data_IF_845634636149
#
_entry.id   IF_845634636149
#
_cell.length_a   1.000
_cell.length_b   1.000
_cell.length_c   1.000
_cell.angle_alpha   90.00
_cell.angle_beta   90.00
_cell.angle_gamma   90.00
#
_symmetry.space_group_name_H-M   'P 1'
#
loop_
_entity.id
_entity.type
_entity.pdbx_description
1 polymer ?
#
# COMPACT_ATOMS: atom_id res chain seq x y z
N UNK A 1 24.14 14.33 4.02
CA UNK A 1 23.87 13.20 3.07
C UNK A 1 22.57 13.13 2.85
N UNK A 2 21.75 12.84 1.70
CA UNK A 2 20.49 12.84 1.79
C UNK A 2 19.49 11.87 2.05
N UNK A 3 18.72 11.78 2.80
CA UNK A 3 17.72 10.79 2.81
C UNK A 3 17.06 10.33 1.86
N UNK A 4 16.82 9.20 1.79
CA UNK A 4 16.03 8.38 0.50
C UNK A 4 15.08 6.53 1.47
N UNK A 5 14.21 7.17 1.13
CA UNK A 5 13.05 5.81 1.24
C UNK A 5 12.67 5.24 -0.30
N UNK A 6 13.09 4.26 -0.06
CA UNK A 6 12.02 3.17 -1.46
C UNK A 6 10.62 2.57 -1.09
N UNK A 7 9.28 3.06 -1.71
CA UNK A 7 8.38 2.74 -1.44
C UNK A 7 8.10 1.62 -2.95
N UNK A 8 7.12 0.58 -2.40
CA UNK A 8 6.81 -0.72 -3.54
C UNK A 8 5.48 -0.98 -3.71
N UNK A 9 4.52 0.23 -3.56
CA UNK A 9 2.84 0.44 -3.52
C UNK A 9 2.74 -0.74 -4.48
N UNK A 10 1.75 -1.42 -4.09
CA UNK A 10 1.02 -2.79 -5.44
C UNK A 10 -0.28 -2.57 -5.02
N UNK A 11 -0.36 -2.35 -6.46
CA UNK A 11 -1.98 -1.63 -6.65
C UNK A 11 -3.04 -2.98 -7.92
N UNK A 12 -3.56 -3.36 -7.35
CA UNK A 12 -4.83 -4.26 -8.12
C UNK A 12 -5.38 -4.13 -9.37
N UNK A 13 -4.29 -3.65 -10.34
CA UNK A 13 -4.60 -3.13 -11.82
C UNK A 13 -3.67 -3.38 -12.39
N UNK A 14 -3.70 -4.27 -13.42
CA UNK A 14 -2.60 -4.92 -14.31
C UNK A 14 -2.96 -4.41 -15.90
N UNK A 15 -4.11 -4.17 -16.39
CA UNK A 15 -4.54 -4.38 -17.76
C UNK A 15 -5.18 -2.80 -17.60
N UNK A 16 -5.95 -1.86 -17.60
CA UNK A 16 -5.47 -0.47 -17.93
C UNK A 16 -4.77 0.13 -17.58
N UNK A 17 -3.75 0.06 -18.45
CA UNK A 17 -3.19 1.32 -18.02
C UNK A 17 -3.07 2.75 -18.38
N UNK A 18 -5.02 3.38 -18.55
CA UNK A 18 -5.04 4.48 -18.26
C UNK A 18 -5.63 4.68 -16.47
N UNK A 19 -6.15 3.64 -15.61
CA UNK A 19 -6.17 3.64 -14.46
C UNK A 19 -4.66 3.59 -13.57
N UNK A 20 -3.32 2.69 -14.23
CA UNK A 20 -2.07 2.89 -13.72
C UNK A 20 -1.28 4.34 -13.64
N UNK A 21 -1.51 5.11 -14.98
CA UNK A 21 -1.46 6.07 -15.79
C UNK A 21 -1.94 7.12 -14.52
N UNK A 22 -2.98 7.10 -13.95
CA UNK A 22 -3.50 8.46 -13.04
C UNK A 22 -3.06 7.97 -11.88
N UNK A 23 -3.06 6.54 -11.34
CA UNK A 23 -2.20 6.40 -9.74
C UNK A 23 -0.81 6.51 -10.03
N UNK A 24 -0.11 6.45 -11.19
CA UNK A 24 1.19 7.13 -10.91
C UNK A 24 1.67 8.22 -11.28
N UNK A 25 0.95 8.88 -11.71
CA UNK A 25 0.93 10.65 -11.95
C UNK A 25 0.40 11.16 -10.32
N UNK A 26 -0.18 10.53 -9.47
CA UNK A 26 -0.45 11.07 -8.04
C UNK A 26 0.91 11.18 -7.77
N UNK A 27 1.20 10.05 -7.92
CA UNK A 27 2.91 10.11 -7.48
C UNK A 27 4.09 11.23 -7.70
N UNK A 28 3.88 10.76 -9.33
CA UNK A 28 5.05 12.39 -9.74
C UNK A 28 4.42 13.76 -9.36
N UNK A 29 3.07 13.94 -9.40
CA UNK A 29 2.84 15.12 -8.63
C UNK A 29 2.95 15.33 -6.83
N UNK A 30 3.69 14.83 -7.15
CA UNK A 30 4.46 14.90 -5.72
C UNK A 30 5.73 15.30 -5.10
N UNK A 31 6.18 17.05 -4.87
CA UNK A 31 7.55 17.56 -4.87
C UNK A 31 8.39 16.72 -3.99
N UNK A 32 9.68 16.56 -4.73
CA UNK A 32 10.78 15.68 -3.59
C UNK A 32 10.18 14.05 -3.71
N UNK A 33 9.83 13.58 -4.46
CA UNK A 33 9.84 12.05 -5.25
C UNK A 33 10.42 11.57 -6.47
N UNK A 34 11.14 10.23 -6.98
CA UNK A 34 11.23 10.19 -8.06
C UNK A 34 10.36 8.28 -8.58
N UNK A 35 9.81 8.53 -9.24
CA UNK A 35 9.39 7.02 -9.81
C UNK A 35 10.23 6.84 -10.51
N UNK A 36 10.84 5.10 -10.32
CA UNK A 36 11.77 4.54 -10.84
C UNK A 36 11.20 3.41 -11.59
N UNK A 37 10.36 2.29 -11.18
CA UNK A 37 9.96 1.72 -11.80
C UNK A 37 8.39 1.25 -11.92
N UNK A 38 7.31 1.11 -12.71
CA UNK A 38 6.12 0.74 -13.21
C UNK A 38 6.24 -0.85 -13.91
N UNK A 39 5.94 -2.08 -13.13
CA UNK A 39 5.71 -3.37 -13.66
C UNK A 39 4.34 -3.72 -13.55
N UNK A 40 3.51 -3.16 -14.45
CA UNK A 40 2.44 -4.06 -14.76
C UNK A 40 2.02 -5.54 -15.69
N UNK A 41 1.44 -6.62 -14.85
CA UNK A 41 1.24 -7.93 -15.09
C UNK A 41 0.06 -7.62 -15.06
N UNK A 42 -0.54 -8.29 -16.48
CA UNK A 42 -1.57 -8.91 -17.15
C UNK A 42 -2.46 -10.06 -16.22
N UNK A 43 -1.77 -10.96 -16.70
CA UNK A 43 -2.27 -12.44 -15.81
C UNK A 43 -2.55 -12.18 -14.35
N UNK A 44 -1.60 -11.53 -13.55
CA UNK A 44 -1.40 -11.48 -12.36
C UNK A 44 -2.51 -10.06 -11.69
N UNK A 45 -3.00 -9.45 -12.92
CA UNK A 45 -3.75 -8.71 -12.71
C UNK A 45 -3.44 -6.97 -11.42
N UNK A 46 -1.91 -6.90 -11.60
CA UNK A 46 -1.53 -6.18 -10.25
C UNK A 46 -0.32 -5.34 -11.12
N UNK A 47 0.00 -4.16 -10.79
CA UNK A 47 0.70 -3.23 -10.69
C UNK A 47 1.59 -3.44 -9.85
N UNK A 48 3.38 -3.14 -9.93
CA UNK A 48 4.37 -3.21 -8.87
C UNK A 48 5.01 -1.49 -9.04
N UNK A 49 4.93 -0.90 -8.36
CA UNK A 49 5.30 1.12 -8.49
C UNK A 49 6.78 0.83 -7.79
N UNK A 50 7.50 1.23 -8.06
CA UNK A 50 9.05 1.46 -7.51
C UNK A 50 9.66 3.01 -7.27
N UNK A 51 9.31 3.74 -6.14
CA UNK A 51 9.35 5.14 -6.40
C UNK A 51 10.67 5.22 -5.29
N UNK A 52 11.69 6.72 -5.30
CA UNK A 52 12.05 7.17 -3.75
C UNK A 52 12.14 8.64 -3.30
N UNK A 53 12.33 8.70 -2.36
CA UNK A 53 11.92 10.20 -1.72
C UNK A 53 12.82 10.22 -0.54
N UNK A 54 12.47 11.43 0.09
CA UNK A 54 12.68 11.61 1.47
C UNK A 54 11.41 10.92 2.41
N UNK A 55 11.49 10.96 3.43
CA UNK A 55 10.62 10.26 4.02
C UNK A 55 8.93 10.79 3.88
N UNK A 56 8.89 12.13 4.52
CA UNK A 56 7.37 13.31 4.17
C UNK A 56 6.86 13.04 2.70
N UNK A 57 7.88 13.10 1.47
CA UNK A 57 7.75 13.11 0.54
C UNK A 57 6.90 11.40 -0.08
N UNK A 58 8.13 10.43 0.55
CA UNK A 58 7.50 9.07 0.22
C UNK A 58 6.14 8.77 0.65
N UNK A 59 5.62 9.38 1.69
CA UNK A 59 4.56 9.47 2.84
C UNK A 59 3.38 9.89 1.66
N UNK A 60 3.23 10.99 1.37
CA UNK A 60 2.47 11.98 0.81
C UNK A 60 2.29 11.51 -0.44
N UNK A 61 3.01 11.34 -1.23
CA UNK A 61 3.46 10.31 -2.65
C UNK A 61 2.17 8.60 -2.75
N UNK A 62 2.63 8.38 -1.28
CA UNK A 62 2.27 6.86 -1.46
C UNK A 62 0.69 6.95 -0.69
N UNK A 63 0.05 7.87 -0.06
CA UNK A 63 -1.06 8.48 0.20
C UNK A 63 -1.97 8.95 -1.09
N UNK A 64 -1.42 9.98 -1.68
CA UNK A 64 -1.85 10.56 -2.75
C UNK A 64 -2.54 9.27 -4.01
N UNK A 65 -1.22 8.24 -4.06
CA UNK A 65 -1.54 7.20 -4.78
C UNK A 65 -2.93 6.00 -4.41
N UNK A 66 -2.67 5.73 -2.66
CA UNK A 66 -3.96 4.99 -1.93
C UNK A 66 -5.07 5.36 -2.93
N UNK A 67 -5.37 6.43 -2.24
CA UNK A 67 -6.70 7.73 -2.46
C UNK A 67 -7.38 7.42 -4.23
N UNK A 68 -6.13 7.81 -5.19
CA UNK A 68 -6.45 7.58 -6.27
C UNK A 68 -6.91 6.38 -6.57
N UNK A 69 -6.61 5.46 -6.55
CA UNK A 69 -6.33 3.64 -6.55
C UNK A 69 -7.84 3.16 -6.06
N UNK A 70 -8.09 3.96 -4.69
CA UNK A 70 -9.35 3.49 -4.02
C UNK A 70 -10.63 4.28 -4.91
N UNK A 71 -10.39 5.58 -5.90
CA UNK A 71 -11.42 5.99 -6.64
C UNK A 71 -11.68 5.07 -7.57
N UNK A 72 -10.26 4.67 -8.37
CA UNK A 72 -10.53 4.13 -9.79
C UNK A 72 -10.92 2.86 -9.96
N UNK A 73 -9.97 1.70 -8.50
CA UNK A 73 -10.12 0.42 -8.57
C UNK A 73 -11.22 -0.06 -7.89
N UNK A 74 -12.50 -0.59 -8.68
CA UNK A 74 -13.88 -0.94 -7.71
C UNK A 74 -13.18 -2.84 -7.85
N UNK A 75 -12.96 -3.05 -6.60
CA UNK A 75 -12.36 -4.46 -5.71
C UNK A 75 -13.49 -5.72 -6.27
N UNK A 76 -14.83 -5.52 -6.11
CA UNK A 76 -15.88 -6.06 -6.39
C UNK A 76 -15.60 -6.88 -7.82
N UNK A 77 -14.82 -6.06 -8.44
CA UNK A 77 -15.16 -6.31 -10.15
C UNK A 77 -13.79 -7.31 -10.53
N UNK A 78 -12.51 -6.54 -9.65
CA UNK A 78 -11.21 -7.07 -9.90
C UNK A 78 -10.79 -8.79 -9.72
N UNK A 79 -10.16 -9.45 -10.64
CA UNK A 79 -9.90 -10.16 -10.35
C UNK A 79 -8.37 -10.80 -11.29
N UNK A 80 -7.48 -11.85 -10.84
CA UNK A 80 -6.51 -11.98 -11.12
C UNK A 80 -5.38 -13.02 -10.59
N UNK A 81 -4.53 -13.45 -11.17
CA UNK A 81 -3.92 -14.68 -10.58
C UNK A 81 -2.74 -14.52 -9.34
N UNK A 82 -3.13 -13.27 -8.74
CA UNK A 82 -1.96 -12.98 -7.96
C UNK A 82 -2.91 -12.49 -6.52
N UNK A 83 -2.91 -13.17 -5.53
CA UNK A 83 -3.81 -13.39 -4.16
C UNK A 83 -4.07 -11.60 -3.80
N UNK A 84 -4.95 -11.02 -3.69
CA UNK A 84 -5.17 -9.52 -3.21
C UNK A 84 -6.00 -9.61 -1.98
N UNK A 85 -6.11 -8.42 -1.53
CA UNK A 85 -7.55 -7.96 -0.57
C UNK A 85 -7.55 -6.73 -0.41
N UNK A 86 -6.99 -5.90 -0.87
CA UNK A 86 -7.55 -4.25 -0.89
C UNK A 86 -6.91 -3.37 -3.18
N UNK A 87 -7.41 -2.53 -3.10
CA UNK A 87 -6.87 -1.76 -3.91
C UNK A 87 -5.33 -1.25 -4.43
N UNK A 88 -5.04 -1.02 -3.32
CA UNK A 88 -3.86 -1.11 -3.16
C UNK A 88 -3.41 -2.06 -1.99
N UNK A 89 -2.95 -3.11 -2.02
CA UNK A 89 -2.41 -4.25 -1.96
C UNK A 89 -1.57 -4.01 -0.59
N UNK A 90 -0.43 -3.93 -0.62
CA UNK A 90 0.32 -3.44 -0.08
C UNK A 90 1.65 -2.31 0.08
N UNK A 91 1.73 -1.69 0.67
CA UNK A 91 2.79 -0.44 0.46
C UNK A 91 3.75 -0.43 1.42
N UNK A 92 4.64 -0.86 1.59
CA UNK A 92 6.17 -0.85 2.26
C UNK A 92 7.18 0.50 2.20
N UNK A 93 7.90 0.44 2.94
CA UNK A 93 8.77 1.60 3.06
C UNK A 93 10.59 1.04 3.27
N UNK A 94 11.20 1.29 2.31
CA UNK A 94 12.85 0.55 2.87
C UNK A 94 13.44 1.71 3.15
N UNK A 95 14.23 1.22 3.98
CA UNK A 95 15.40 2.58 4.02
C UNK A 95 16.25 2.05 2.96
N UNK A 96 16.44 3.07 2.17
CA UNK A 96 18.00 2.96 1.27
C UNK A 96 18.76 3.93 1.53
N UNK A 97 18.99 5.10 2.63
CA UNK A 97 20.42 5.75 2.85
C UNK A 97 19.51 7.29 3.07
N UNK A 98 21.17 7.38 4.40
CA UNK A 98 20.43 8.35 6.01
C UNK A 98 19.20 7.74 6.52
N UNK A 99 18.42 6.66 6.04
CA UNK A 99 17.31 6.37 7.15
C UNK A 99 17.72 5.19 7.86
N UNK A 100 16.86 5.38 8.61
CA UNK A 100 16.99 3.83 9.84
C UNK A 100 15.43 2.88 9.81
N UNK A 101 15.97 2.01 10.50
CA UNK A 101 14.46 0.94 10.43
C UNK A 101 13.41 1.68 10.39
N UNK A 102 13.68 2.10 12.04
CA UNK A 102 13.05 2.62 12.69
C UNK A 102 12.23 3.98 12.23
N UNK A 103 12.72 5.02 11.39
CA UNK A 103 12.07 5.89 10.19
C UNK A 103 11.16 5.42 9.64
N UNK A 104 11.63 4.09 8.73
CA UNK A 104 10.72 3.46 7.48
C UNK A 104 9.95 3.28 8.15
N UNK A 105 9.39 2.73 9.76
CA UNK A 105 8.31 2.07 10.55
C UNK A 105 7.82 3.05 10.71
N UNK A 106 8.20 4.19 10.85
CA UNK A 106 7.24 5.54 11.19
C UNK A 106 6.40 5.89 9.62
N UNK A 107 7.33 5.88 9.06
CA UNK A 107 6.44 6.16 7.39
C UNK A 107 5.36 5.01 7.21
N UNK A 108 5.40 3.83 7.54
CA UNK A 108 4.79 2.94 7.83
C UNK A 108 3.47 3.03 8.53
N UNK A 109 3.80 3.92 9.67
CA UNK A 109 2.84 3.97 10.92
C UNK A 109 1.72 5.48 9.96
N UNK A 110 3.00 6.35 9.96
CA UNK A 110 2.35 7.77 9.13
C UNK A 110 1.03 7.33 8.25
N UNK A 111 1.79 6.77 7.60
CA UNK A 111 0.56 6.72 5.86
C UNK A 111 -0.77 5.81 6.61
N UNK A 112 -0.29 4.60 7.52
CA UNK A 112 -1.51 3.64 7.72
C UNK A 112 -2.52 4.80 8.57
N UNK A 113 -2.44 5.54 9.32
CA UNK A 113 -3.01 6.33 10.47
C UNK A 113 -3.58 7.32 9.08
N UNK A 114 -3.25 7.57 8.34
CA UNK A 114 -3.89 8.84 7.48
C UNK A 114 -4.38 8.13 6.39
N UNK A 115 -4.68 6.61 6.08
CA UNK A 115 -5.59 6.10 5.15
C UNK A 115 -6.58 6.09 5.75
N UNK A 116 -6.67 5.03 7.15
CA UNK A 116 -7.13 4.76 8.05
C UNK A 116 -7.87 6.08 8.82
N UNK A 117 -7.62 7.11 9.06
CA UNK A 117 -8.33 8.18 9.46
C UNK A 117 -9.19 9.12 8.26
N UNK A 118 -8.76 9.10 6.77
CA UNK A 118 -8.99 10.15 6.07
C UNK A 118 -9.74 9.27 5.14
N UNK A 119 -9.24 8.18 4.88
CA UNK A 119 -10.16 7.41 3.84
C UNK A 119 -11.35 6.22 4.39
N UNK A 120 -10.94 5.80 5.52
CA UNK A 120 -12.10 5.32 5.84
C UNK A 120 -11.29 4.11 5.28
N UNK A 121 -10.38 3.53 5.43
CA UNK A 121 -10.11 1.95 4.75
C UNK A 121 -9.21 1.71 5.97
N UNK A 122 -9.65 -0.06 5.93
CA UNK A 122 -9.18 -0.56 6.91
C UNK A 122 -7.81 -1.06 6.53
N UNK A 123 -6.56 -0.74 7.77
CA UNK A 123 -5.27 -1.00 7.50
C UNK A 123 -4.51 -1.92 8.49
N UNK A 124 -3.64 -2.74 8.01
CA UNK A 124 -2.95 -3.91 8.68
C UNK A 124 -1.32 -3.39 8.07
N UNK A 125 -0.90 -2.96 9.41
CA UNK A 125 0.77 -3.36 9.42
C UNK A 125 1.25 -4.22 9.52
N UNK A 126 2.62 -4.92 8.82
CA UNK A 126 2.64 -6.05 9.13
C UNK A 126 4.23 -5.79 8.60
N UNK A 127 5.49 -6.85 8.71
CA UNK A 127 6.42 -7.49 9.09
C UNK A 127 7.32 -6.39 9.91
N UNK A 128 7.96 -5.57 9.84
CA UNK A 128 8.63 -5.03 10.73
C UNK A 128 8.01 -3.89 11.66
N UNK A 129 6.44 -3.60 10.82
CA UNK A 129 5.83 -2.49 11.29
C UNK A 129 4.55 -3.13 11.89
N UNK A 130 4.29 -4.66 11.70
CA UNK A 130 3.21 -5.18 12.54
C UNK A 130 3.42 -4.62 14.06
N UNK A 131 2.18 -4.57 14.90
CA UNK A 131 1.26 -4.48 16.08
C UNK A 131 1.40 -5.72 16.98
N UNK A 132 1.01 -6.49 16.02
CA UNK A 132 0.71 -7.82 16.42
C UNK A 132 1.77 -8.94 15.98
N UNK A 133 2.26 -9.74 16.60
CA UNK A 133 3.24 -10.27 16.05
C UNK A 133 2.21 -11.88 15.43
N UNK A 134 1.35 -11.70 15.86
CA UNK A 134 0.60 -13.16 15.41
C UNK A 134 0.13 -13.01 13.69
N UNK A 135 -0.23 -11.48 12.92
CA UNK A 135 -0.12 -11.20 11.68
C UNK A 135 0.57 -10.27 10.86
N UNK A 136 1.69 -10.31 11.86
CA UNK A 136 3.01 -10.32 11.14
C UNK A 136 3.37 -10.75 9.89
N UNK A 137 3.40 -11.73 9.28
CA UNK A 137 3.24 -12.45 7.88
C UNK A 137 2.01 -11.85 6.75
N UNK A 138 2.56 -11.09 5.78
CA UNK A 138 1.75 -10.88 5.31
C UNK A 138 0.76 -11.63 3.88
N UNK A 139 1.07 -12.71 4.30
CA UNK A 139 0.10 -14.02 3.60
C UNK A 139 -0.59 -14.48 4.83
N UNK A 140 -0.51 -14.31 5.84
CA UNK A 140 -1.57 -14.46 7.21
C UNK A 140 -2.61 -13.18 7.13
N UNK A 141 -1.95 -12.27 6.70
CA UNK A 141 -3.52 -11.12 6.45
C UNK A 141 -3.73 -11.29 5.43
N UNK A 142 -3.42 -11.19 4.20
CA UNK A 142 -3.97 -11.61 2.96
C UNK A 142 -5.02 -13.30 2.93
N UNK A 143 -5.15 -13.78 4.13
CA UNK A 143 -5.34 -15.38 3.89
C UNK A 143 -6.51 -15.31 3.80
N UNK A 144 -7.52 -15.89 2.81
CA UNK A 144 -8.74 -15.56 2.27
C UNK A 144 -9.01 -14.22 1.25
N UNK A 145 -8.01 -13.64 0.61
CA UNK A 145 -8.07 -12.75 -0.03
C UNK A 145 -8.96 -11.47 0.24
N UNK A 146 -9.48 -10.70 -0.91
CA UNK A 146 -10.36 -9.70 -0.63
C UNK A 146 -12.26 -10.15 0.00
N UNK A 147 -12.43 -11.62 -0.89
CA UNK A 147 -13.45 -12.50 -0.74
C UNK A 147 -13.67 -12.61 1.01
N UNK A 148 -12.24 -13.57 1.89
CA UNK A 148 -12.94 -13.55 2.95
C UNK A 148 -12.68 -12.17 3.96
N UNK A 149 -12.25 -11.24 3.46
CA UNK A 149 -11.72 -9.85 4.15
C UNK A 149 -12.99 -9.54 5.08
N UNK A 150 -14.01 -9.80 4.34
CA UNK A 150 -15.18 -9.51 4.75
C UNK A 150 -15.87 -10.18 6.49
N UNK A 151 -15.63 -11.03 6.21
CA UNK A 151 -15.80 -11.97 7.64
C UNK A 151 -14.62 -12.09 8.63
N UNK A 152 -13.40 -12.15 8.17
CA UNK A 152 -12.31 -11.92 8.66
C UNK A 152 -12.20 -10.59 9.70
N UNK A 153 -13.09 -9.50 9.45
CA UNK A 153 -12.60 -8.18 9.51
C UNK A 153 -13.29 -7.75 10.96
N UNK A 154 -14.52 -8.86 10.70
CA UNK A 154 -15.43 -9.20 11.91
C UNK A 154 -15.06 -9.36 13.33
N UNK A 155 -14.12 -10.39 12.96
CA UNK A 155 -13.19 -10.94 14.36
C UNK A 155 -12.13 -10.42 15.20
N UNK A 156 -12.37 -10.18 16.47
CA UNK A 156 -11.54 -9.60 17.35
C UNK A 156 -10.22 -9.65 17.48
N UNK A 157 -9.48 -10.89 17.20
CA UNK A 157 -8.04 -10.81 16.48
C UNK A 157 -7.82 -10.24 15.20
N UNK A 158 -8.81 -10.04 14.38
CA UNK A 158 -8.59 -8.85 13.16
C UNK A 158 -9.02 -7.43 12.97
N UNK A 159 -9.28 -6.93 14.09
CA UNK A 159 -9.55 -5.77 14.18
C UNK A 159 -8.07 -4.79 13.37
N UNK A 160 -8.27 -3.75 12.52
CA UNK A 160 -7.63 -3.25 12.09
C UNK A 160 -6.61 -2.61 12.71
N UNK A 161 -5.44 -2.01 12.39
CA UNK A 161 -4.56 -1.62 13.19
C UNK A 161 -4.76 0.22 12.88
N UNK A 162 -5.04 0.61 12.20
CA UNK A 162 -5.92 1.98 11.87
C UNK A 162 -6.82 1.19 10.87
N UNK A 163 -8.25 2.84 10.73
CA UNK A 163 -9.04 2.98 10.28
C UNK A 163 -10.25 1.62 10.82
N UNK A 164 -11.52 2.23 10.07
CA UNK A 164 -12.97 1.21 10.35
C UNK A 164 -12.41 -0.83 10.23
N UNK A 165 -13.73 -0.97 11.22
CA UNK A 165 -13.47 -2.66 10.49
C UNK A 165 -15.14 -3.11 10.14
#
# INVERSE_FOLDING_TARGET
>A
MKELVECVPNFSEGRDEGIIRQITDAIKSTDGVSLLDVDPGASTNRTVVTFVGNREAAVEAAFRAIKKAAELIDMRKHKGAHPRMGATDVCPFIPVSNVSWEEAIECANRLGKRVGEELKIPVYLYEKAAKDRLRSNLSVIRAGEYEGCFEKIKQSEWKPDFGPA
#
